data_IF_956839191536
#
_entry.id   IF_956839191536
#
_cell.length_a   1.000
_cell.length_b   1.000
_cell.length_c   1.000
_cell.angle_alpha   90.00
_cell.angle_beta   90.00
_cell.angle_gamma   90.00
#
_symmetry.space_group_name_H-M   'P 1'
#
loop_
_entity.id
_entity.type
_entity.pdbx_description
1 polymer ?
#
# COMPACT_ATOMS: atom_id res chain seq x y z
N UNK A 1 -14.65 -37.15 12.16
CA UNK A 1 -12.53 -36.09 11.62
C UNK A 1 -12.41 -35.73 12.88
N UNK A 2 -11.36 -36.42 14.10
CA UNK A 2 -11.35 -35.98 15.00
C UNK A 2 -10.08 -34.14 14.94
N UNK A 3 -10.50 -33.66 16.17
CA UNK A 3 -9.67 -32.73 16.30
C UNK A 3 -8.07 -32.56 16.49
N UNK A 4 -7.99 -33.79 16.21
CA UNK A 4 -6.23 -33.99 16.41
C UNK A 4 -5.47 -33.92 15.02
N UNK A 5 -6.21 -34.77 14.41
CA UNK A 5 -5.73 -34.59 12.74
C UNK A 5 -5.60 -33.51 12.13
N UNK A 6 -6.85 -32.48 12.37
CA UNK A 6 -6.80 -31.12 11.85
C UNK A 6 -5.63 -30.57 12.36
N UNK A 7 -5.02 -30.70 13.86
CA UNK A 7 -3.80 -29.80 14.63
C UNK A 7 -2.86 -30.64 13.61
N UNK A 8 -2.55 -31.79 13.15
CA UNK A 8 -1.48 -32.35 12.70
C UNK A 8 -1.21 -31.98 10.96
N UNK A 9 -2.39 -31.53 10.34
CA UNK A 9 -2.51 -31.37 9.33
C UNK A 9 -2.29 -29.32 9.10
N UNK A 10 -2.79 -29.04 9.63
CA UNK A 10 -2.44 -27.07 9.96
C UNK A 10 -0.83 -26.93 10.43
N UNK A 11 -0.41 -27.48 11.31
CA UNK A 11 1.20 -27.33 11.26
C UNK A 11 1.82 -28.26 9.90
N UNK A 12 1.78 -29.35 9.79
CA UNK A 12 2.32 -29.46 8.10
C UNK A 12 2.05 -28.58 7.14
N UNK A 13 0.95 -27.95 7.10
CA UNK A 13 0.76 -27.01 5.99
C UNK A 13 1.56 -25.44 6.38
N UNK A 14 1.84 -25.49 7.91
CA UNK A 14 2.99 -24.40 8.31
C UNK A 14 4.13 -24.38 8.02
N UNK A 15 4.35 -25.75 8.46
CA UNK A 15 5.36 -26.25 8.21
C UNK A 15 6.20 -26.22 6.84
N UNK A 16 5.56 -26.77 5.81
CA UNK A 16 5.53 -26.75 4.32
C UNK A 16 5.84 -24.87 3.51
N UNK A 17 4.29 -24.13 4.11
CA UNK A 17 4.95 -22.85 3.90
C UNK A 17 6.13 -21.95 4.04
N UNK A 18 6.81 -22.38 5.15
CA UNK A 18 7.94 -22.23 6.07
C UNK A 18 9.24 -23.01 5.19
N UNK A 19 9.27 -24.08 4.54
CA UNK A 19 10.39 -24.59 3.55
C UNK A 19 10.31 -23.67 2.91
N UNK A 20 9.31 -23.76 1.96
CA UNK A 20 8.61 -22.72 0.47
C UNK A 20 8.84 -21.62 0.68
N UNK A 21 9.30 -21.10 1.69
CA UNK A 21 9.21 -19.31 2.08
C UNK A 21 10.99 -19.79 2.22
N UNK A 22 11.66 -20.53 3.05
CA UNK A 22 12.81 -20.43 2.79
C UNK A 22 13.85 -21.01 1.75
N UNK A 23 13.11 -21.91 0.60
CA UNK A 23 13.59 -21.78 -0.56
C UNK A 23 13.40 -21.06 -1.66
N UNK A 24 12.30 -20.32 -1.25
CA UNK A 24 12.18 -18.79 -1.88
C UNK A 24 13.02 -17.76 -1.75
N UNK A 25 13.40 -17.69 -0.40
CA UNK A 25 14.57 -16.94 -0.13
C UNK A 25 15.96 -17.42 -0.46
N UNK A 26 15.89 -18.56 -0.41
CA UNK A 26 17.22 -18.58 -1.35
C UNK A 26 17.12 -18.73 -2.56
N UNK A 27 16.79 -19.21 -3.53
CA UNK A 27 16.49 -18.66 -4.52
C UNK A 27 16.32 -17.32 -5.57
N UNK A 28 15.46 -16.72 -4.72
CA UNK A 28 16.12 -15.18 -4.69
C UNK A 28 16.62 -14.88 -4.45
N UNK A 29 17.85 -15.03 -3.67
CA UNK A 29 19.20 -14.77 -3.71
C UNK A 29 20.13 -15.32 -3.96
N UNK A 30 19.52 -16.33 -5.01
CA UNK A 30 20.53 -16.77 -6.17
C UNK A 30 20.70 -16.55 -7.40
N UNK A 31 19.16 -16.14 -7.57
CA UNK A 31 18.70 -15.31 -8.97
C UNK A 31 18.78 -13.79 -8.83
N UNK A 32 18.69 -13.02 -7.41
CA UNK A 32 19.15 -11.56 -7.75
C UNK A 32 20.46 -11.58 -7.45
N UNK A 33 21.20 -12.61 -6.75
CA UNK A 33 22.51 -12.86 -6.66
C UNK A 33 23.33 -12.62 -8.12
N UNK A 34 22.81 -13.65 -8.99
CA UNK A 34 23.66 -14.18 -10.18
C UNK A 34 23.32 -13.22 -11.33
N UNK A 35 22.12 -12.42 -11.23
CA UNK A 35 21.42 -11.61 -12.19
C UNK A 35 21.98 -9.92 -12.29
N UNK A 36 22.31 -9.74 -10.87
CA UNK A 36 23.13 -8.18 -10.80
C UNK A 36 24.46 -8.25 -10.17
N UNK A 37 25.29 -9.67 -10.55
CA UNK A 37 26.77 -9.63 -9.61
C UNK A 37 27.87 -9.09 -11.17
N UNK A 38 27.68 -8.90 -12.23
CA UNK A 38 28.51 -8.83 -13.77
C UNK A 38 28.61 -7.14 -14.24
N UNK A 39 27.80 -5.96 -13.80
CA UNK A 39 27.59 -4.84 -14.88
C UNK A 39 27.20 -3.56 -13.69
N UNK A 40 27.67 -3.40 -12.62
CA UNK A 40 27.24 -1.90 -12.19
C UNK A 40 27.83 -1.68 -10.91
N UNK A 41 28.84 -0.86 -11.00
CA UNK A 41 30.14 -0.79 -9.92
C UNK A 41 29.67 -0.37 -8.67
N UNK A 42 30.55 -0.33 -7.49
CA UNK A 42 29.60 -0.71 -6.05
C UNK A 42 29.38 0.81 -5.45
N UNK A 43 30.09 1.70 -5.98
CA UNK A 43 29.53 3.37 -6.13
C UNK A 43 28.13 3.60 -6.19
N UNK A 44 27.84 3.06 -7.12
CA UNK A 44 26.29 3.30 -7.60
C UNK A 44 25.08 2.30 -6.69
N UNK A 45 25.65 1.07 -6.38
CA UNK A 45 24.53 0.45 -5.65
C UNK A 45 23.92 0.74 -4.41
N UNK A 46 24.99 1.43 -3.36
CA UNK A 46 24.09 2.26 -2.26
C UNK A 46 23.34 3.17 -2.39
N UNK A 47 22.76 3.60 -3.48
CA UNK A 47 21.61 4.72 -3.40
C UNK A 47 20.80 4.10 -4.24
N UNK A 48 20.45 3.53 -5.76
CA UNK A 48 19.81 3.02 -6.31
C UNK A 48 18.79 2.46 -5.65
N UNK A 49 18.52 1.65 -4.87
CA UNK A 49 17.61 0.30 -3.96
C UNK A 49 16.82 1.22 -3.10
N UNK A 50 17.34 2.43 -2.56
CA UNK A 50 16.57 3.74 -1.61
C UNK A 50 15.76 3.97 -2.25
N UNK A 51 16.13 4.83 -3.35
CA UNK A 51 15.43 5.54 -4.25
C UNK A 51 14.33 4.95 -5.31
N UNK A 52 14.45 3.96 -5.81
CA UNK A 52 13.30 2.48 -5.53
C UNK A 52 12.57 2.50 -5.02
N UNK A 53 12.77 1.91 -3.78
CA UNK A 53 12.01 1.96 -2.73
C UNK A 53 11.05 2.87 -2.38
N UNK A 54 11.71 4.21 -2.74
CA UNK A 54 11.23 5.33 -2.00
C UNK A 54 10.01 6.07 -3.19
N UNK A 55 10.22 5.31 -4.61
CA UNK A 55 10.05 6.00 -5.45
C UNK A 55 8.59 5.08 -6.13
N UNK A 56 8.65 3.25 -5.33
CA UNK A 56 7.29 3.16 -5.83
C UNK A 56 6.84 3.25 -4.35
N UNK A 57 7.05 3.49 -3.13
CA UNK A 57 5.96 4.05 -1.85
C UNK A 57 5.01 5.15 -2.78
N UNK A 58 6.24 6.18 -3.34
CA UNK A 58 5.53 7.40 -3.58
C UNK A 58 4.65 7.16 -4.89
N UNK A 59 4.83 6.55 -5.71
CA UNK A 59 3.91 5.66 -6.93
C UNK A 59 2.51 5.23 -6.76
N UNK A 60 2.55 3.98 -5.71
CA UNK A 60 1.82 3.48 -5.68
C UNK A 60 0.57 4.19 -4.21
N UNK A 61 1.19 5.17 -3.46
CA UNK A 61 0.77 5.64 -2.41
C UNK A 61 -0.20 6.81 -2.95
N UNK A 62 0.31 7.58 -4.18
CA UNK A 62 -0.11 8.46 -5.34
C UNK A 62 -1.33 7.73 -6.13
N UNK A 63 -1.34 6.42 -6.39
CA UNK A 63 -1.87 5.89 -7.35
C UNK A 63 -3.46 5.55 -6.05
N UNK A 64 -3.44 4.81 -5.15
CA UNK A 64 -4.26 4.60 -4.00
C UNK A 64 -4.97 5.88 -3.63
N UNK A 65 -4.01 7.08 -3.12
CA UNK A 65 -4.41 8.02 -3.08
C UNK A 65 -5.56 8.81 -3.91
N UNK A 66 -5.47 8.83 -5.02
CA UNK A 66 -5.44 9.42 -6.38
C UNK A 66 -7.10 8.96 -6.32
N UNK A 67 -7.06 7.65 -6.37
CA UNK A 67 -7.79 6.29 -6.45
C UNK A 67 -9.39 6.46 -5.81
N UNK A 68 -8.43 6.48 -4.26
CA UNK A 68 -9.49 6.84 -3.08
C UNK A 68 -10.24 8.15 -2.98
N UNK A 69 -9.89 8.82 -3.34
CA UNK A 69 -10.35 10.35 -3.48
C UNK A 69 -11.21 10.68 -4.33
N UNK A 70 -10.61 10.44 -5.76
CA UNK A 70 -11.80 10.20 -7.01
C UNK A 70 -13.32 9.37 -6.84
N UNK A 71 -13.32 8.19 -5.99
CA UNK A 71 -14.29 7.97 -5.74
C UNK A 71 -15.64 9.07 -4.63
N UNK A 72 -14.42 8.88 -3.54
CA UNK A 72 -15.34 10.23 -2.44
C UNK A 72 -15.57 11.29 -3.11
N UNK A 73 -15.24 12.29 -4.58
CA UNK A 73 -15.46 13.28 -4.65
C UNK A 73 -16.55 13.04 -6.33
N UNK A 74 -16.79 11.95 -6.08
CA UNK A 74 -17.78 11.29 -7.34
C UNK A 74 -17.07 11.66 -8.94
N UNK A 75 -15.99 11.62 -8.78
CA UNK A 75 -15.17 11.25 -10.14
C UNK A 75 -14.74 12.60 -10.61
N UNK A 76 -15.46 13.69 -10.12
CA UNK A 76 -14.62 15.53 -9.68
C UNK A 76 -13.05 15.47 -9.62
N UNK A 77 -12.32 14.57 -8.59
CA UNK A 77 -11.03 14.15 -8.29
C UNK A 77 -10.03 13.33 -9.26
N UNK A 78 -9.10 13.87 -10.22
CA UNK A 78 -8.39 12.91 -11.05
C UNK A 78 -7.99 11.64 -10.56
N UNK A 79 -8.50 10.50 -11.03
CA UNK A 79 -8.42 8.98 -10.63
C UNK A 79 -7.70 8.11 -11.28
N UNK A 80 -6.69 7.93 -10.87
CA UNK A 80 -5.22 7.32 -11.98
C UNK A 80 -6.04 5.51 -12.40
N UNK A 81 -6.74 4.85 -10.92
CA UNK A 81 -6.86 3.42 -11.44
C UNK A 81 -8.77 3.40 -10.81
N UNK A 82 -9.08 2.49 -11.58
CA UNK A 82 -10.60 1.86 -10.92
C UNK A 82 -11.64 2.64 -11.58
N UNK A 83 -12.66 1.91 -11.61
CA UNK A 83 -14.10 2.55 -12.17
C UNK A 83 -14.61 3.19 -10.79
N UNK A 84 -14.75 4.83 -11.45
CA UNK A 84 -15.80 5.61 -10.57
C UNK A 84 -16.73 5.17 -9.84
N UNK A 85 -18.12 4.50 -11.06
CA UNK A 85 -19.39 3.93 -11.20
C UNK A 85 -19.13 2.82 -10.22
N UNK A 86 -18.29 1.86 -9.72
CA UNK A 86 -18.67 1.10 -9.25
C UNK A 86 -18.99 0.77 -7.71
N UNK A 87 -19.17 1.85 -7.25
CA UNK A 87 -20.14 2.34 -6.29
C UNK A 87 -21.40 2.58 -6.81
N UNK A 88 -21.58 3.11 -7.75
CA UNK A 88 -22.87 3.17 -8.19
C UNK A 88 -23.64 1.81 -8.19
N UNK A 89 -22.70 0.49 -9.27
CA UNK A 89 -23.01 -0.58 -9.20
C UNK A 89 -23.35 -1.56 -7.90
N UNK A 90 -22.09 -1.20 -6.97
CA UNK A 90 -22.10 -1.85 -5.36
C UNK A 90 -23.66 -1.11 -4.96
N UNK A 91 -24.20 -0.03 -5.15
CA UNK A 91 -25.41 0.57 -4.50
C UNK A 91 -26.50 -0.39 -4.68
N UNK A 92 -26.47 -1.23 -5.89
CA UNK A 92 -27.88 -1.53 -6.73
C UNK A 92 -27.90 -2.83 -6.09
N UNK A 93 -27.09 -3.49 -4.86
CA UNK A 93 -26.84 -4.56 -4.37
C UNK A 93 -26.95 -4.37 -2.66
N UNK A 94 -27.35 -3.13 -2.54
CA UNK A 94 -27.07 -2.96 -0.95
C UNK A 94 -25.89 -2.61 -0.44
N UNK A 95 -24.74 -2.56 -1.28
CA UNK A 95 -23.25 -2.49 -0.99
C UNK A 95 -22.33 -0.94 -0.82
N UNK A 96 -23.24 0.17 -0.63
CA UNK A 96 -22.68 1.16 -0.55
C UNK A 96 -21.93 1.71 0.66
N UNK A 97 -22.39 0.93 1.98
CA UNK A 97 -21.29 1.43 2.59
C UNK A 97 -19.77 1.18 2.22
N UNK A 98 -20.31 -0.21 1.96
CA UNK A 98 -18.58 -1.09 1.75
C UNK A 98 -18.10 -0.21 0.75
N UNK A 99 -18.81 0.48 -0.58
CA UNK A 99 -17.41 1.33 -1.40
C UNK A 99 -17.06 2.26 -1.04
N UNK A 100 -17.68 3.13 -0.20
CA UNK A 100 -17.50 4.13 0.73
C UNK A 100 -16.45 3.61 1.83
N UNK A 101 -16.35 2.36 2.42
CA UNK A 101 -15.22 2.06 3.57
C UNK A 101 -13.71 2.13 2.32
N UNK A 102 -14.13 1.24 1.20
CA UNK A 102 -13.01 0.99 0.23
C UNK A 102 -12.54 2.42 -0.17
N UNK A 103 -13.10 3.38 -0.66
CA UNK A 103 -12.83 4.48 -1.37
C UNK A 103 -12.09 5.68 0.20
N UNK A 104 -12.36 5.35 1.49
CA UNK A 104 -11.63 6.06 2.22
C UNK A 104 -10.33 5.04 2.94
N UNK A 105 -10.80 3.52 2.76
CA UNK A 105 -9.24 3.19 3.15
C UNK A 105 -8.47 3.28 2.21
N UNK A 106 -8.93 3.43 0.27
CA UNK A 106 -7.62 3.46 -0.48
C UNK A 106 -6.72 5.19 -0.15
N UNK A 107 -7.89 6.29 0.29
CA UNK A 107 -6.83 7.42 0.24
C UNK A 107 -5.93 7.42 1.97
N UNK A 108 -6.75 6.74 3.12
CA UNK A 108 -5.90 6.64 4.12
C UNK A 108 -4.21 5.57 3.84
N UNK A 109 -4.37 4.71 3.11
CA UNK A 109 -3.51 3.95 2.56
C UNK A 109 -2.45 4.52 1.92
N UNK A 110 -2.99 5.64 0.83
CA UNK A 110 -2.20 6.36 -0.13
C UNK A 110 -1.54 7.27 0.76
N UNK A 111 -2.60 7.83 1.49
CA UNK A 111 -1.60 9.09 2.97
C UNK A 111 -0.17 8.96 3.42
N UNK A 112 -0.19 7.17 4.16
CA UNK A 112 0.64 6.47 4.84
C UNK A 112 1.65 6.37 3.91
N UNK A 113 1.50 5.95 2.36
CA UNK A 113 2.58 5.68 1.74
C UNK A 113 3.39 6.71 0.97
N UNK A 114 2.58 8.36 1.02
CA UNK A 114 3.17 9.04 0.39
C UNK A 114 4.20 10.00 1.54
N UNK A 115 3.60 9.54 2.97
CA UNK A 115 4.36 10.24 3.79
C UNK A 115 5.61 9.67 4.30
N UNK A 116 5.97 8.62 3.71
CA UNK A 116 7.40 7.68 4.38
C UNK A 116 7.60 7.55 5.33
N UNK A 117 6.93 7.99 5.88
CA UNK A 117 6.98 7.60 7.45
C UNK A 117 6.04 6.90 8.38
N UNK A 118 4.87 6.00 7.86
CA UNK A 118 4.36 5.43 8.18
C UNK A 118 4.08 4.27 6.54
N UNK A 119 5.33 4.48 5.93
CA UNK A 119 4.93 3.43 4.79
C UNK A 119 5.17 2.24 5.03
N UNK A 120 5.31 1.57 5.78
CA UNK A 120 5.63 -0.21 5.91
C UNK A 120 4.36 -0.29 6.24
N UNK A 121 3.56 0.53 6.93
CA UNK A 121 1.98 0.24 7.80
C UNK A 121 0.99 0.45 6.13
N UNK A 122 1.61 1.46 5.69
CA UNK A 122 0.94 1.54 4.42
C UNK A 122 0.95 0.20 3.49
N UNK A 123 2.28 0.13 3.31
CA UNK A 123 2.53 -1.08 2.33
C UNK A 123 1.70 -2.55 3.19
N UNK A 124 1.82 -2.81 4.44
CA UNK A 124 1.23 -3.65 5.13
C UNK A 124 -0.48 -3.44 4.84
N UNK A 125 -1.37 -2.53 4.87
CA UNK A 125 -2.23 -2.23 4.33
C UNK A 125 -2.86 -2.59 3.11
N UNK A 126 -1.79 -2.01 2.57
CA UNK A 126 -2.12 -1.95 0.76
C UNK A 126 -1.96 -3.21 0.34
N UNK A 127 -1.48 -4.26 0.82
CA UNK A 127 -1.54 -5.63 -0.10
C UNK A 127 -3.19 -6.65 0.12
N UNK A 128 -4.13 -6.39 1.70
CA UNK A 128 -5.17 -6.55 1.46
C UNK A 128 -5.90 -5.77 0.51
N UNK A 129 -6.04 -4.60 0.37
CA UNK A 129 -6.55 -3.87 -0.62
C UNK A 129 -6.27 -4.30 -1.69
N UNK A 130 -5.23 -4.39 -2.39
CA UNK A 130 -5.21 -4.36 -3.39
C UNK A 130 -5.54 -5.86 -3.93
N UNK A 131 -5.77 -6.52 -3.48
CA UNK A 131 -5.97 -8.33 -3.42
C UNK A 131 -7.68 -8.08 -3.74
N UNK A 132 -8.61 -7.47 -2.97
CA UNK A 132 -9.73 -7.00 -3.01
C UNK A 132 -10.46 -6.24 -4.23
N UNK A 133 -9.12 -5.36 -4.65
CA UNK A 133 -9.62 -4.88 -6.05
C UNK A 133 -9.51 -5.27 -7.14
N UNK A 134 -8.51 -6.51 -6.67
CA UNK A 134 -7.69 -7.36 -8.35
C UNK A 134 -8.98 -8.16 -8.05
N UNK A 135 -9.42 -8.96 -7.34
CA UNK A 135 -10.39 -9.85 -6.81
C UNK A 135 -11.82 -9.16 -7.89
N UNK A 136 -12.58 -8.50 -7.41
CA UNK A 136 -13.84 -7.94 -8.02
C UNK A 136 -13.59 -6.95 -9.38
N UNK A 137 -11.77 -6.54 -9.88
CA UNK A 137 -11.81 -6.35 -11.07
C UNK A 137 -12.13 -7.43 -12.32
N UNK A 138 -11.08 -8.29 -11.90
CA UNK A 138 -10.88 -10.04 -12.47
C UNK A 138 -12.59 -10.61 -12.46
N UNK A 139 -13.36 -10.63 -11.66
CA UNK A 139 -14.73 -11.23 -11.40
C UNK A 139 -15.42 -9.95 -12.10
N UNK A 140 -15.64 -8.85 -12.52
CA UNK A 140 -16.38 -8.15 -13.63
C UNK A 140 -15.78 -8.16 -14.96
N UNK A 141 -14.20 -8.43 -14.98
CA UNK A 141 -13.43 -9.04 -16.52
C UNK A 141 -13.72 -9.84 -16.97
N UNK A 142 -14.20 -11.28 -15.86
CA UNK A 142 -14.62 -12.67 -16.78
C UNK A 142 -15.66 -12.32 -16.55
N UNK A 143 -17.10 -11.59 -16.03
CA UNK A 143 -18.36 -11.55 -16.21
C UNK A 143 -19.20 -10.90 -17.18
N UNK A 144 -18.40 -9.81 -17.58
CA UNK A 144 -18.32 -8.88 -18.87
C UNK A 144 -17.55 -8.63 -20.00
N UNK A 145 -17.01 -10.31 -19.78
CA UNK A 145 -15.93 -10.39 -21.30
C UNK A 145 -16.80 -11.24 -22.22
N UNK A 146 -16.75 -10.79 -23.84
CA UNK A 146 -17.52 -11.56 -24.52
C UNK A 146 -16.64 -12.46 -25.13
N UNK A 147 -16.79 -13.43 -25.81
CA UNK A 147 -15.74 -14.31 -26.49
C UNK A 147 -14.90 -13.85 -27.58
N UNK A 148 -13.40 -13.48 -26.95
CA UNK A 148 -12.65 -12.85 -28.35
C UNK A 148 -12.52 -11.33 -27.89
N UNK A 149 -13.34 -10.60 -26.92
CA UNK A 149 -13.13 -9.01 -26.56
C UNK A 149 -12.41 -8.92 -24.98
N UNK A 150 -11.76 -8.21 -24.75
CA UNK A 150 -10.97 -7.51 -23.75
C UNK A 150 -11.78 -6.45 -23.24
N UNK A 151 -12.64 -5.77 -22.23
CA UNK A 151 -13.17 -5.27 -21.33
C UNK A 151 -12.08 -4.24 -20.73
N UNK A 152 -12.81 -3.39 -20.36
CA UNK A 152 -11.47 -2.35 -19.43
C UNK A 152 -11.39 -3.01 -18.25
N UNK A 153 -12.30 -3.68 -17.47
CA UNK A 153 -12.36 -4.41 -16.27
C UNK A 153 -10.72 -5.58 -16.03
N UNK A 154 -10.91 -6.04 -17.06
CA UNK A 154 -9.79 -6.73 -17.55
C UNK A 154 -8.75 -6.40 -17.89
N UNK A 155 -8.31 -5.28 -18.23
CA UNK A 155 -7.39 -4.39 -18.46
C UNK A 155 -6.54 -3.93 -17.00
N UNK A 156 -7.77 -3.39 -16.14
CA UNK A 156 -7.46 -3.38 -15.02
C UNK A 156 -6.77 -3.70 -14.04
N UNK A 157 -7.74 -5.36 -14.26
CA UNK A 157 -7.01 -5.78 -12.74
C UNK A 157 -5.65 -6.52 -13.27
N UNK A 158 -5.08 -6.61 -14.58
CA UNK A 158 -3.72 -7.09 -14.82
C UNK A 158 -2.59 -5.67 -14.45
N UNK A 159 -3.41 -4.41 -14.12
CA UNK A 159 -2.84 -3.32 -13.61
C UNK A 159 -2.44 -3.36 -12.34
N UNK A 160 -3.52 -3.81 -11.73
CA UNK A 160 -3.32 -4.62 -10.52
C UNK A 160 -3.06 -5.05 -9.63
N UNK A 161 -2.71 -6.45 -10.78
CA UNK A 161 -1.96 -7.50 -10.42
C UNK A 161 -0.26 -7.05 -10.13
N UNK A 162 0.29 -6.25 -11.14
CA UNK A 162 1.52 -5.44 -11.20
C UNK A 162 1.52 -4.71 -9.98
N UNK A 163 1.03 -3.50 -9.61
CA UNK A 163 0.92 -3.05 -8.30
C UNK A 163 0.81 -4.08 -7.17
N UNK A 164 0.00 -4.98 -7.99
CA UNK A 164 0.25 -6.14 -6.00
C UNK A 164 1.65 -6.73 -5.76
N UNK A 165 2.19 -7.15 -7.13
CA UNK A 165 3.64 -7.32 -7.35
C UNK A 165 4.37 -6.49 -6.55
N UNK A 166 4.12 -5.08 -7.10
CA UNK A 166 5.19 -3.75 -6.60
C UNK A 166 5.07 -4.02 -5.09
N UNK A 167 3.81 -3.87 -4.53
CA UNK A 167 3.79 -4.17 -2.98
C UNK A 167 4.49 -5.39 -2.55
N UNK A 168 3.97 -6.31 -2.95
CA UNK A 168 4.59 -7.64 -2.53
C UNK A 168 6.01 -7.37 -2.61
N UNK A 169 6.73 -6.90 -3.29
CA UNK A 169 8.40 -6.77 -3.26
C UNK A 169 8.41 -5.46 -2.62
N UNK A 170 7.73 -4.57 -2.13
CA UNK A 170 7.82 -3.82 -0.98
C UNK A 170 7.66 -4.20 0.23
N UNK A 171 7.09 -5.08 1.03
CA UNK A 171 7.03 -5.56 1.89
C UNK A 171 8.34 -6.90 2.12
N UNK A 172 8.81 -7.87 1.45
CA UNK A 172 9.97 -8.18 1.32
C UNK A 172 11.20 -7.64 1.63
N UNK A 173 11.34 -6.37 0.72
CA UNK A 173 12.22 -5.49 1.46
C UNK A 173 12.41 -4.93 2.88
N UNK A 174 10.82 -4.54 2.71
CA UNK A 174 10.45 -3.88 4.52
C UNK A 174 10.33 -5.04 5.42
N UNK A 175 11.05 -6.16 5.18
CA UNK A 175 10.04 -7.91 5.91
C UNK A 175 11.12 -7.81 7.05
N UNK A 176 12.77 -7.56 7.02
CA UNK A 176 13.36 -6.84 8.64
C UNK A 176 12.88 -6.63 9.23
N UNK A 177 11.86 -4.95 9.23
CA UNK A 177 10.82 -4.23 9.99
C UNK A 177 9.85 -5.18 10.32
N UNK A 178 9.42 -6.31 10.02
CA UNK A 178 8.00 -7.20 10.39
C UNK A 178 8.53 -8.54 11.00
N UNK A 179 9.72 -8.85 11.27
CA UNK A 179 9.84 -9.87 11.61
C UNK A 179 9.71 -10.01 12.76
N UNK A 180 9.49 -9.29 13.67
CA UNK A 180 8.73 -9.03 15.01
C UNK A 180 7.95 -9.51 15.34
N UNK A 181 6.96 -9.70 14.35
CA UNK A 181 5.78 -10.25 14.19
C UNK A 181 4.92 -11.66 14.10
N UNK A 182 6.80 -12.50 14.13
CA UNK A 182 6.95 -13.73 13.64
C UNK A 182 7.70 -14.76 14.15
N UNK A 183 8.48 -13.55 15.60
CA UNK A 183 9.10 -14.08 16.57
C UNK A 183 8.77 -14.20 17.38
N UNK A 184 8.67 -15.43 17.94
CA UNK A 184 8.20 -15.95 19.14
C UNK A 184 8.62 -15.71 20.80
N UNK A 185 10.07 -15.32 20.50
CA UNK A 185 10.95 -14.81 21.47
C UNK A 185 10.77 -13.30 21.76
N UNK A 186 9.56 -13.25 22.99
CA UNK A 186 9.32 -12.01 23.89
C UNK A 186 10.70 -10.88 24.51
N UNK A 187 11.47 -11.74 24.74
CA UNK A 187 13.21 -10.98 25.03
C UNK A 187 13.21 -10.25 24.35
N UNK A 188 13.68 -10.17 22.60
CA UNK A 188 13.65 -9.23 21.63
C UNK A 188 12.88 -7.91 21.64
N UNK A 189 11.74 -7.79 22.31
CA UNK A 189 10.56 -7.14 22.54
C UNK A 189 11.51 -6.12 24.14
N UNK A 190 11.77 -6.69 24.93
CA UNK A 190 12.20 -5.65 26.08
C UNK A 190 13.85 -5.00 25.77
N UNK A 191 14.48 -5.74 24.52
CA UNK A 191 15.84 -4.93 24.91
C UNK A 191 15.60 -3.78 23.49
N UNK A 192 14.91 -3.88 23.14
CA UNK A 192 14.71 -2.60 21.96
C UNK A 192 13.31 -1.51 22.87
N UNK A 193 14.33 -0.66 23.64
CA UNK A 193 13.36 0.84 23.55
C UNK A 193 13.61 1.62 22.27
N UNK A 194 11.97 1.87 22.13
CA UNK A 194 11.18 2.31 20.97
C UNK A 194 11.75 3.93 21.13
N UNK A 195 13.26 4.33 20.55
CA UNK A 195 13.09 5.82 20.88
C UNK A 195 12.89 6.52 19.84
N UNK A 196 11.13 6.90 19.76
CA UNK A 196 10.66 7.67 18.87
C UNK A 196 10.93 8.95 18.86
N UNK A 197 11.72 9.29 17.23
CA UNK A 197 13.16 10.46 16.80
C UNK A 197 12.37 11.72 17.64
N UNK A 198 11.03 11.78 16.60
CA UNK A 198 10.30 13.48 17.04
C UNK A 198 8.78 13.16 16.65
N UNK A 199 8.05 13.45 18.06
CA UNK A 199 6.92 13.45 18.32
C UNK A 199 5.98 14.77 17.58
N UNK A 200 6.31 15.81 17.56
CA UNK A 200 5.93 16.69 16.53
C UNK A 200 5.56 16.52 15.64
N UNK A 201 6.82 15.82 14.85
CA UNK A 201 6.59 15.48 13.13
C UNK A 201 5.66 14.41 13.17
N UNK A 202 5.40 13.33 14.31
CA UNK A 202 4.59 12.19 13.91
C UNK A 202 2.64 13.60 13.78
N UNK A 203 2.52 14.27 14.87
CA UNK A 203 1.38 15.00 15.16
C UNK A 203 1.44 15.80 13.97
N UNK A 204 2.11 16.78 13.07
CA UNK A 204 2.05 17.43 12.38
C UNK A 204 1.73 16.52 10.47
N UNK A 205 2.13 15.44 10.69
CA UNK A 205 1.79 14.24 9.96
C UNK A 205 0.41 14.01 9.76
N UNK A 206 0.07 13.33 10.73
CA UNK A 206 -1.20 12.99 11.64
C UNK A 206 -2.67 14.10 11.18
N UNK A 207 -1.86 15.52 11.89
CA UNK A 207 -2.89 16.84 11.34
C UNK A 207 -3.23 16.64 9.66
N UNK A 208 -1.67 16.99 8.92
CA UNK A 208 -1.72 17.04 7.72
C UNK A 208 -2.90 15.66 6.83
N UNK A 209 -3.04 14.68 7.15
CA UNK A 209 -3.60 13.58 6.87
C UNK A 209 -4.88 13.72 6.88
N UNK A 210 -5.46 14.40 8.61
CA UNK A 210 -6.73 14.53 8.77
C UNK A 210 -7.72 15.48 8.16
N UNK A 211 -6.42 16.55 8.01
CA UNK A 211 -7.16 17.57 6.88
C UNK A 211 -7.17 17.27 5.80
N UNK A 212 -6.70 16.52 4.93
CA UNK A 212 -6.94 15.84 3.92
C UNK A 212 -8.15 14.78 3.56
N UNK A 213 -8.82 13.86 5.15
CA UNK A 213 -9.50 12.98 4.72
C UNK A 213 -10.92 14.19 5.42
N UNK A 214 -10.54 15.43 5.67
CA UNK A 214 -12.05 16.14 5.67
C UNK A 214 -12.75 17.08 4.85
N UNK A 215 -11.31 17.03 3.59
CA UNK A 215 -11.79 17.61 2.18
C UNK A 215 -13.13 16.86 1.26
N UNK A 216 -12.97 15.73 1.52
CA UNK A 216 -14.61 15.14 1.13
C UNK A 216 -15.78 15.51 1.13
N UNK A 217 -15.77 15.53 2.91
CA UNK A 217 -16.54 16.16 3.29
C UNK A 217 -17.16 17.84 3.28
N UNK A 218 -16.51 18.31 3.10
CA UNK A 218 -16.74 19.70 2.53
C UNK A 218 -17.00 20.10 0.87
N UNK A 219 -16.56 18.87 0.10
CA UNK A 219 -16.84 19.01 -1.80
C UNK A 219 -18.29 19.38 -1.68
N UNK A 220 -19.24 18.69 -0.33
CA UNK A 220 -20.60 19.19 -0.72
C UNK A 220 -21.14 20.43 -0.35
N UNK A 221 -20.37 20.98 -0.08
CA UNK A 221 -20.26 22.68 0.24
C UNK A 221 -20.12 23.95 -0.41
N UNK A 222 -18.62 23.98 -1.14
CA UNK A 222 -17.63 24.04 -1.88
C UNK A 222 -16.53 23.48 -2.74
N UNK A 223 -17.06 23.07 -3.99
CA UNK A 223 -15.70 22.13 -4.88
C UNK A 223 -14.36 23.27 -4.43
N UNK A 224 -14.10 24.16 -4.82
CA UNK A 224 -13.32 24.76 -4.75
C UNK A 224 -12.59 24.78 -3.07
N UNK A 225 -13.30 24.82 -2.22
CA UNK A 225 -12.27 25.07 -1.04
C UNK A 225 -12.19 23.42 -0.66
N UNK A 226 -12.90 22.56 -1.13
CA UNK A 226 -12.51 21.30 -1.25
C UNK A 226 -11.10 20.89 -1.27
N UNK A 227 -10.61 21.14 -2.62
CA UNK A 227 -9.84 21.24 -3.31
C UNK A 227 -8.13 21.41 -2.96
N UNK A 228 -8.38 23.28 -2.10
CA UNK A 228 -7.53 23.63 -1.58
C UNK A 228 -7.44 23.14 -0.11
N UNK A 229 -8.09 22.33 0.83
CA UNK A 229 -8.55 21.43 2.07
C UNK A 229 -7.45 20.54 1.60
N UNK A 230 -7.33 20.04 0.64
CA UNK A 230 -6.56 19.07 -0.12
C UNK A 230 -4.75 19.47 -0.11
N UNK A 231 -5.47 20.15 -0.64
CA UNK A 231 -4.02 21.10 -1.23
C UNK A 231 -2.84 21.76 0.01
N UNK A 232 -3.65 22.12 0.79
CA UNK A 232 -3.02 22.37 2.09
C UNK A 232 -2.39 21.16 2.95
N UNK A 233 -3.74 20.18 3.23
CA UNK A 233 -3.31 18.95 3.95
C UNK A 233 -2.07 17.79 3.63
N UNK A 234 -1.65 18.27 2.34
CA UNK A 234 -0.96 17.53 1.72
C UNK A 234 0.42 18.49 1.85
N UNK A 235 0.66 19.98 1.54
CA UNK A 235 1.62 20.34 1.93
C UNK A 235 2.15 20.06 3.70
N UNK A 236 1.23 20.43 4.47
CA UNK A 236 1.31 20.10 5.75
C UNK A 236 1.91 18.47 5.78
N UNK A 237 1.57 17.69 5.30
CA UNK A 237 2.10 16.54 5.36
C UNK A 237 3.74 16.48 5.25
N UNK A 238 4.19 17.08 4.00
CA UNK A 238 5.62 17.32 3.77
C UNK A 238 6.60 17.88 4.33
N UNK A 239 5.90 19.14 5.36
CA UNK A 239 6.73 20.50 6.01
C UNK A 239 8.07 19.07 7.17
N UNK A 240 7.52 18.33 7.45
CA UNK A 240 8.40 17.34 8.24
C UNK A 240 9.77 16.16 7.55
N UNK A 241 9.41 16.05 6.30
CA UNK A 241 10.55 15.73 5.51
C UNK A 241 11.30 16.86 5.21
N UNK A 242 11.01 18.01 4.67
CA UNK A 242 11.83 19.31 4.26
C UNK A 242 12.74 19.32 5.49
N UNK A 243 12.25 18.97 6.75
CA UNK A 243 12.88 19.44 8.13
C UNK A 243 14.14 18.99 8.16
N UNK A 244 13.77 17.60 8.00
CA UNK A 244 14.63 16.12 7.86
C UNK A 244 15.72 16.58 7.43
N UNK A 245 16.22 17.16 5.88
CA UNK A 245 16.93 17.31 5.18
C UNK A 245 17.84 18.65 6.09
N UNK A 246 17.63 19.43 6.87
CA UNK A 246 18.42 20.66 7.31
C UNK A 246 19.35 19.83 8.44
N UNK A 247 19.19 18.53 9.26
CA UNK A 247 19.51 18.44 10.19
C UNK A 247 20.85 17.47 9.84
N UNK A 248 20.86 17.16 8.49
CA UNK A 248 21.65 16.12 8.30
C UNK A 248 23.28 16.85 7.71
N UNK A 249 23.39 18.24 7.64
CA UNK A 249 24.24 19.56 7.85
C UNK A 249 25.15 19.81 8.79
N UNK A 250 24.52 19.17 9.95
CA UNK A 250 25.62 19.68 11.37
C UNK A 250 25.93 18.80 12.20
#
# INVERSE_FOLDING_TARGET
>A
MNNVQLSYTFHAIVYHAAIINYRVYGWFHSVTGNLYLYHTPPSMRFRLIPFVITGTRILLGLIMFTAGMSKLFHGAFPGLIGPVWLTDELRKYGLEYLGQFIAWSQAVIGLLLLTQRFATLGAVMLLPMLLNIFMVMLSLGIHYSEPGHINSAFNTSIIIAFLLLLNAALLLYDFHKLKFIFDENADFLKTRKVKRRNRMADVIVMAGMLICLISPLLFSVNKMASYGVVAIGLMVCMIPLFLKKNEAFC
#
